data_IF_253315455147
#
_entry.id   IF_253315455147
#
_cell.length_a   1.000
_cell.length_b   1.000
_cell.length_c   1.000
_cell.angle_alpha   90.00
_cell.angle_beta   90.00
_cell.angle_gamma   90.00
#
_symmetry.space_group_name_H-M   'P 1'
#
loop_
_entity.id
_entity.type
_entity.pdbx_description
1 polymer ?
#
# COMPACT_ATOMS: atom_id res chain seq x y z
N UNK A 1 -42.67 -34.37 -45.93
CA UNK A 1 -43.35 -32.90 -45.08
C UNK A 1 -43.04 -33.47 -43.55
N UNK A 2 -42.11 -33.16 -42.94
CA UNK A 2 -42.06 -33.55 -41.05
C UNK A 2 -42.59 -31.81 -40.92
N UNK A 3 -43.46 -32.43 -40.03
CA UNK A 3 -44.15 -31.16 -39.09
C UNK A 3 -43.46 -30.77 -37.82
N UNK A 4 -42.90 -29.84 -37.64
CA UNK A 4 -42.73 -29.18 -36.38
C UNK A 4 -43.71 -28.51 -35.30
N UNK A 5 -43.38 -29.53 -34.54
CA UNK A 5 -44.45 -29.25 -33.03
C UNK A 5 -43.80 -27.82 -32.41
N UNK A 6 -44.12 -26.41 -32.64
CA UNK A 6 -44.26 -25.46 -31.92
C UNK A 6 -44.19 -26.04 -29.95
N UNK A 7 -44.07 -25.83 -29.03
CA UNK A 7 -44.34 -26.04 -28.02
C UNK A 7 -44.67 -24.85 -27.25
N UNK A 8 -45.50 -24.28 -26.87
CA UNK A 8 -45.36 -22.70 -26.01
C UNK A 8 -44.59 -23.16 -25.08
N UNK A 9 -43.37 -21.97 -24.58
CA UNK A 9 -42.68 -21.79 -23.33
C UNK A 9 -43.74 -21.69 -22.29
N UNK A 10 -43.94 -21.62 -21.58
CA UNK A 10 -45.31 -21.27 -20.75
C UNK A 10 -44.15 -20.20 -19.70
N UNK A 11 -44.24 -19.28 -20.14
CA UNK A 11 -42.98 -18.41 -18.94
C UNK A 11 -44.11 -18.00 -17.82
N UNK A 12 -43.86 -18.79 -16.42
CA UNK A 12 -44.65 -18.49 -15.50
C UNK A 12 -43.70 -17.76 -14.35
N UNK A 13 -43.71 -16.21 -14.83
CA UNK A 13 -43.21 -15.28 -14.01
C UNK A 13 -43.86 -14.95 -13.15
N UNK A 14 -43.24 -16.08 -11.31
CA UNK A 14 -43.58 -15.80 -10.29
C UNK A 14 -43.87 -13.92 -9.92
N UNK A 15 -44.77 -14.01 -9.80
CA UNK A 15 -45.30 -12.34 -8.89
C UNK A 15 -44.63 -12.39 -8.00
N UNK A 16 -43.42 -12.54 -7.60
CA UNK A 16 -43.38 -12.45 -5.62
C UNK A 16 -43.36 -11.31 -5.86
N UNK A 17 -43.95 -10.92 -3.95
CA UNK A 17 -44.72 -9.40 -3.96
C UNK A 17 -43.27 -8.48 -3.18
N UNK A 18 -42.99 -7.14 -4.32
CA UNK A 18 -41.58 -6.76 -3.89
C UNK A 18 -42.08 -5.81 -3.42
N UNK A 19 -41.46 -5.69 -1.61
CA UNK A 19 -41.72 -4.80 -0.39
C UNK A 19 -40.61 -3.81 -0.74
N UNK A 20 -40.85 -2.96 0.05
CA UNK A 20 -39.84 -1.11 0.30
C UNK A 20 -39.51 -1.48 1.83
N UNK A 21 -38.44 -1.38 1.86
CA UNK A 21 -38.22 -0.60 3.25
C UNK A 21 -37.75 0.55 3.45
N UNK A 22 -38.53 1.61 4.47
CA UNK A 22 -37.95 3.03 4.45
C UNK A 22 -37.90 3.43 5.91
N UNK A 23 -37.21 3.79 5.91
CA UNK A 23 -36.86 4.47 6.99
C UNK A 23 -35.71 6.16 7.36
N UNK A 24 -35.72 6.36 8.15
CA UNK A 24 -34.72 7.75 8.54
C UNK A 24 -33.90 7.44 9.79
N UNK A 25 -32.18 7.79 9.40
CA UNK A 25 -31.61 7.84 10.30
C UNK A 25 -31.32 9.19 10.56
N UNK A 26 -31.09 9.01 12.17
CA UNK A 26 -30.43 10.27 12.37
C UNK A 26 -29.60 9.86 13.92
N UNK A 27 -28.24 11.15 14.56
CA UNK A 27 -28.03 11.12 15.37
C UNK A 27 -28.87 11.09 16.77
N UNK A 28 -28.57 10.14 17.41
CA UNK A 28 -29.28 9.39 19.10
C UNK A 28 -29.63 10.42 19.86
N UNK A 29 -28.45 11.54 19.91
CA UNK A 29 -28.54 12.92 20.65
C UNK A 29 -29.10 13.83 20.64
N UNK A 30 -28.59 14.42 19.72
CA UNK A 30 -29.09 15.62 18.73
C UNK A 30 -29.81 15.33 17.88
N UNK A 31 -30.41 14.33 17.03
CA UNK A 31 -31.53 14.30 16.37
C UNK A 31 -31.78 15.10 15.20
N UNK A 32 -30.02 15.04 14.67
CA UNK A 32 -29.95 15.57 13.03
C UNK A 32 -29.87 14.32 12.36
N UNK A 33 -30.49 14.37 11.52
CA UNK A 33 -30.59 13.93 10.56
C UNK A 33 -28.82 13.20 9.73
N UNK A 34 -28.95 12.44 9.35
CA UNK A 34 -27.70 11.72 8.81
C UNK A 34 -27.46 11.41 7.46
N UNK A 35 -26.93 12.39 6.67
CA UNK A 35 -27.27 12.29 5.23
C UNK A 35 -25.76 11.26 4.54
N UNK A 36 -25.79 10.37 3.86
CA UNK A 36 -25.28 9.59 3.07
C UNK A 36 -24.84 8.46 4.00
N UNK A 37 -25.85 8.12 4.83
CA UNK A 37 -25.74 7.10 5.69
C UNK A 37 -25.90 5.83 4.98
N UNK A 38 -25.31 4.83 4.85
CA UNK A 38 -25.31 3.34 4.29
C UNK A 38 -26.59 2.38 5.02
N UNK A 39 -27.55 2.06 4.08
CA UNK A 39 -28.52 0.84 4.50
C UNK A 39 -28.26 0.16 4.10
N UNK A 40 -27.85 -1.54 4.50
CA UNK A 40 -27.95 -2.82 3.50
C UNK A 40 -28.41 -3.56 4.37
N UNK A 41 -28.86 -4.75 3.67
CA UNK A 41 -29.57 -5.84 3.92
C UNK A 41 -28.66 -6.71 3.71
N UNK A 42 -27.97 -7.31 4.97
CA UNK A 42 -26.79 -8.31 4.84
C UNK A 42 -27.28 -9.17 4.48
N UNK A 43 -25.94 -10.25 3.42
CA UNK A 43 -26.32 -10.98 2.90
C UNK A 43 -26.72 -10.70 1.10
N UNK A 44 -27.16 -9.93 1.33
CA UNK A 44 -27.92 -9.48 0.00
C UNK A 44 -27.15 -8.05 -0.42
N UNK A 45 -27.37 -7.93 -2.39
CA UNK A 45 -27.14 -6.60 -3.07
C UNK A 45 -28.08 -5.56 -2.65
N UNK A 46 -29.01 -5.66 -1.62
CA UNK A 46 -30.23 -4.75 -1.51
C UNK A 46 -29.14 -4.03 -0.49
N UNK A 47 -29.68 -2.60 -0.87
CA UNK A 47 -29.26 -1.05 -0.06
C UNK A 47 -29.86 0.19 -0.31
N UNK A 48 -29.45 1.04 0.33
CA UNK A 48 -29.61 2.33 -0.34
C UNK A 48 -28.87 2.98 0.89
N UNK A 49 -28.51 4.41 0.17
CA UNK A 49 -27.59 5.71 0.74
C UNK A 49 -29.04 6.53 1.36
N UNK A 50 -28.94 6.98 2.50
CA UNK A 50 -29.94 8.22 3.01
C UNK A 50 -29.71 9.52 2.51
N UNK A 51 -30.88 10.23 1.86
CA UNK A 51 -30.80 11.46 1.44
C UNK A 51 -30.72 12.31 2.28
N UNK A 52 -30.85 13.77 1.83
CA UNK A 52 -30.36 15.05 2.75
C UNK A 52 -31.13 15.16 4.03
N UNK A 53 -32.18 14.60 3.95
CA UNK A 53 -33.04 14.55 5.34
C UNK A 53 -33.22 13.27 6.44
N UNK A 54 -31.76 12.58 5.40
CA UNK A 54 -31.73 11.30 6.70
C UNK A 54 -32.66 10.18 6.07
N UNK A 55 -33.70 10.25 5.10
CA UNK A 55 -34.34 9.74 4.72
C UNK A 55 -33.85 8.80 3.68
N UNK A 56 -33.85 6.80 3.60
CA UNK A 56 -33.79 6.18 2.92
C UNK A 56 -35.06 5.36 2.62
N UNK A 57 -34.67 4.71 1.24
CA UNK A 57 -35.84 3.59 0.95
C UNK A 57 -35.03 2.70 0.36
N UNK A 58 -35.32 1.45 0.54
CA UNK A 58 -34.69 0.09 -0.18
C UNK A 58 -35.50 -0.79 -1.11
N UNK A 59 -36.02 -0.92 -2.70
CA UNK A 59 -37.12 -1.37 -2.77
C UNK A 59 -37.02 -3.15 -3.16
N UNK A 60 -37.50 -3.33 -3.88
CA UNK A 60 -37.55 -4.70 -4.42
C UNK A 60 -37.40 -5.71 -3.73
N UNK A 61 -37.52 -5.50 -2.47
CA UNK A 61 -36.82 -6.53 -1.15
C UNK A 61 -38.00 -7.96 -0.90
N UNK A 62 -38.11 -9.01 -1.61
CA UNK A 62 -38.31 -10.66 -1.68
C UNK A 62 -38.63 -10.89 -0.28
N UNK A 63 -39.83 -11.32 0.19
CA UNK A 63 -40.44 -11.81 1.48
C UNK A 63 -39.26 -12.63 1.98
N UNK A 64 -39.17 -12.53 3.50
CA UNK A 64 -37.72 -13.05 3.86
C UNK A 64 -37.59 -12.50 5.39
N UNK A 65 -36.58 -13.24 6.21
CA UNK A 65 -36.08 -12.84 7.29
C UNK A 65 -34.55 -11.97 6.70
N UNK A 66 -34.24 -10.66 7.44
CA UNK A 66 -32.98 -10.16 6.59
C UNK A 66 -32.76 -9.37 7.97
N UNK A 67 -31.36 -9.43 8.70
CA UNK A 67 -30.60 -8.39 8.81
C UNK A 67 -30.50 -7.15 8.32
N UNK A 68 -31.10 -6.31 9.06
CA UNK A 68 -30.59 -4.74 8.61
C UNK A 68 -29.51 -4.07 8.90
N UNK A 69 -28.70 -3.44 8.40
CA UNK A 69 -27.39 -2.55 8.97
C UNK A 69 -27.43 -1.20 8.67
N UNK A 70 -27.03 -0.64 9.34
CA UNK A 70 -27.20 0.96 9.12
C UNK A 70 -25.82 1.55 9.59
N UNK A 71 -25.32 2.10 8.62
CA UNK A 71 -23.51 2.21 8.54
C UNK A 71 -23.49 4.22 8.46
N UNK A 72 -22.67 4.88 9.32
CA UNK A 72 -21.97 6.25 8.81
C UNK A 72 -20.82 6.71 10.11
N UNK A 73 -19.91 7.18 8.74
CA UNK A 73 -18.61 7.59 9.57
C UNK A 73 -18.57 8.17 10.56
N UNK A 74 -18.00 7.53 11.49
CA UNK A 74 -18.22 8.26 13.06
C UNK A 74 -18.95 8.20 14.30
N UNK A 75 -20.07 6.88 13.57
CA UNK A 75 -21.10 6.84 14.35
C UNK A 75 -20.67 4.69 14.47
N UNK A 76 -21.55 4.43 15.63
CA UNK A 76 -21.12 2.56 15.45
C UNK A 76 -22.72 2.14 14.81
N UNK A 77 -22.14 0.94 14.11
CA UNK A 77 -23.42 0.36 13.35
C UNK A 77 -24.36 -0.40 14.12
N UNK A 78 -25.94 0.12 13.53
CA UNK A 78 -27.06 -0.11 13.94
C UNK A 78 -27.30 -1.79 13.24
N UNK A 79 -27.49 -2.96 14.11
CA UNK A 79 -27.76 -3.84 13.54
C UNK A 79 -29.47 -4.38 14.08
N UNK A 80 -30.25 -4.99 13.33
CA UNK A 80 -31.63 -5.47 13.42
C UNK A 80 -32.01 -6.20 12.40
N UNK A 81 -32.68 -7.21 13.24
CA UNK A 81 -33.02 -8.25 12.49
C UNK A 81 -34.66 -8.07 12.38
N UNK A 82 -35.22 -8.25 11.12
CA UNK A 82 -36.62 -7.71 10.08
C UNK A 82 -36.97 -8.71 9.54
N UNK A 83 -38.08 -9.08 9.66
CA UNK A 83 -39.17 -10.36 9.00
C UNK A 83 -40.05 -9.45 7.76
N UNK A 84 -39.70 -9.38 6.57
CA UNK A 84 -40.42 -9.00 5.40
C UNK A 84 -41.58 -10.04 5.00
N UNK A 85 -43.00 -9.56 5.22
CA UNK A 85 -44.31 -10.88 4.68
C UNK A 85 -45.02 -9.89 4.17
N UNK A 86 -46.60 -10.39 3.92
CA UNK A 86 -47.65 -9.38 3.83
C UNK A 86 -48.17 -9.00 4.51
N UNK A 87 -48.01 -9.22 6.19
CA UNK A 87 -48.38 -8.80 7.20
C UNK A 87 -47.78 -8.19 7.85
N UNK A 88 -46.69 -7.64 7.67
CA UNK A 88 -45.33 -6.92 8.93
C UNK A 88 -45.15 -5.59 7.53
N UNK A 89 -45.69 -5.50 6.48
CA UNK A 89 -45.09 -4.31 5.49
C UNK A 89 -45.13 -3.32 5.84
N UNK A 90 -46.37 -2.82 7.17
CA UNK A 90 -46.74 -1.51 7.42
C UNK A 90 -45.86 -1.23 8.63
N UNK A 91 -45.13 -2.32 8.96
CA UNK A 91 -44.05 -2.19 10.21
C UNK A 91 -42.64 -1.55 9.88
N UNK A 92 -42.56 -1.57 8.21
CA UNK A 92 -41.47 -1.25 8.19
C UNK A 92 -41.07 -0.10 6.87
N UNK A 93 -42.43 0.54 7.19
CA UNK A 93 -42.08 1.88 6.32
C UNK A 93 -42.23 2.52 7.72
N UNK A 94 -40.99 3.35 7.65
CA UNK A 94 -40.97 4.92 8.44
C UNK A 94 -40.13 4.23 9.43
N UNK A 95 -39.22 3.65 9.35
CA UNK A 95 -38.66 3.01 10.22
C UNK A 95 -37.10 4.27 11.22
N UNK A 96 -37.19 3.60 12.14
CA UNK A 96 -36.33 5.01 12.63
C UNK A 96 -35.24 4.56 13.67
N UNK A 97 -34.15 4.38 12.74
CA UNK A 97 -32.34 4.62 13.01
C UNK A 97 -31.94 5.61 13.75
N UNK A 98 -31.56 5.10 14.96
CA UNK A 98 -30.59 6.55 15.44
C UNK A 98 -29.63 5.75 15.55
N UNK A 99 -28.18 6.17 15.43
CA UNK A 99 -26.95 6.04 15.73
C UNK A 99 -26.47 6.77 16.42
N UNK A 100 -25.38 6.34 17.78
CA UNK A 100 -24.88 6.79 18.05
C UNK A 100 -23.74 6.99 17.62
N UNK A 101 -22.99 8.09 18.04
CA UNK A 101 -21.59 8.43 17.61
C UNK A 101 -21.21 7.71 18.44
N UNK A 102 -20.37 7.18 17.45
CA UNK A 102 -19.12 5.67 18.09
C UNK A 102 -18.28 7.05 19.03
N UNK A 103 -18.07 7.26 20.02
CA UNK A 103 -17.13 8.25 20.54
C UNK A 103 -16.19 7.73 19.64
N UNK A 104 -15.09 8.09 18.75
CA UNK A 104 -13.87 7.70 18.04
C UNK A 104 -12.49 7.46 19.77
N UNK A 105 -13.56 6.47 19.91
CA UNK A 105 -12.34 5.34 20.73
C UNK A 105 -11.42 5.58 19.76
N UNK A 106 -10.43 7.06 19.99
CA UNK A 106 -8.72 6.49 19.49
C UNK A 106 -8.58 4.82 19.53
N UNK A 107 -8.77 4.27 18.21
CA UNK A 107 -8.75 3.07 18.26
C UNK A 107 -7.55 2.82 19.48
N UNK A 108 -7.71 2.02 20.56
CA UNK A 108 -7.17 1.61 21.40
C UNK A 108 -6.18 0.62 21.32
N UNK A 109 -4.89 1.12 19.58
CA UNK A 109 -4.27 0.42 19.35
C UNK A 109 -3.59 -0.47 20.14
N UNK A 110 -4.05 -1.74 19.92
CA UNK A 110 -3.54 -2.98 20.54
C UNK A 110 -2.21 -3.43 19.70
N UNK A 111 -0.82 -2.70 20.31
CA UNK A 111 0.25 -3.71 20.04
C UNK A 111 1.08 -4.48 20.63
N UNK A 112 1.67 -5.61 19.70
CA UNK A 112 2.00 -6.62 19.80
C UNK A 112 3.80 -6.62 20.28
N UNK A 113 3.57 -5.46 20.79
CA UNK A 113 5.40 -4.75 21.47
C UNK A 113 5.69 -6.02 22.41
N UNK A 114 4.95 -6.72 22.60
CA UNK A 114 5.90 -7.62 23.79
C UNK A 114 5.23 -9.22 23.72
N UNK A 115 6.17 -9.80 22.29
CA UNK A 115 6.09 -10.87 21.99
C UNK A 115 4.83 -11.62 22.05
N UNK A 116 3.60 -11.27 21.27
CA UNK A 116 2.43 -11.72 20.67
C UNK A 116 1.06 -11.16 21.62
N UNK A 117 1.61 -10.60 22.72
CA UNK A 117 0.78 -10.33 23.53
C UNK A 117 0.68 -8.65 23.11
N UNK A 118 -1.54 -8.30 22.98
CA UNK A 118 -1.97 -7.48 22.52
C UNK A 118 -1.91 -6.36 24.08
N UNK A 119 -1.13 -5.64 23.77
CA UNK A 119 -1.30 -4.38 24.88
C UNK A 119 -1.81 -3.36 24.49
N UNK A 120 -2.20 -2.15 25.24
CA UNK A 120 -2.53 -0.62 24.90
C UNK A 120 -1.51 -0.30 24.73
N UNK A 121 -1.64 1.17 23.66
CA UNK A 121 -0.32 1.34 23.56
C UNK A 121 0.78 2.19 24.52
N UNK A 122 -0.52 2.81 25.52
CA UNK A 122 -0.21 3.26 27.05
C UNK A 122 0.64 2.46 27.75
N UNK A 123 0.60 1.09 27.80
CA UNK A 123 0.61 0.69 28.72
C UNK A 123 1.77 -0.28 28.50
N UNK A 124 2.44 0.29 27.11
CA UNK A 124 3.76 -0.50 27.04
C UNK A 124 4.74 0.61 27.31
N UNK A 125 5.81 -0.60 27.75
CA UNK A 125 7.07 0.36 28.16
C UNK A 125 8.04 0.67 27.14
N UNK A 126 7.16 1.18 26.26
CA UNK A 126 8.77 1.15 24.60
C UNK A 126 7.70 2.78 24.11
N UNK A 127 8.69 3.40 23.81
CA UNK A 127 8.14 4.76 22.64
C UNK A 127 7.34 3.90 21.55
N UNK A 128 6.06 3.25 21.10
CA UNK A 128 5.18 2.77 19.67
C UNK A 128 4.65 4.03 19.04
N UNK A 129 4.58 4.05 17.57
CA UNK A 129 3.86 4.39 16.69
C UNK A 129 3.15 3.20 15.82
N UNK A 130 2.42 3.88 15.79
CA UNK A 130 1.22 2.84 14.70
C UNK A 130 1.04 3.38 13.66
N UNK A 131 1.04 3.51 12.71
CA UNK A 131 0.28 3.43 11.57
C UNK A 131 -0.58 2.50 11.08
N UNK A 132 -1.91 3.37 11.08
CA UNK A 132 -3.25 2.99 11.02
C UNK A 132 -3.43 2.07 9.45
N UNK A 133 -4.53 1.64 9.44
CA UNK A 133 -4.97 0.68 8.20
C UNK A 133 -5.59 2.11 7.23
N UNK A 134 -6.57 2.80 8.21
CA UNK A 134 -6.72 4.19 7.45
C UNK A 134 -5.71 4.82 6.98
N UNK A 135 -4.75 5.02 7.60
CA UNK A 135 -3.78 5.83 6.68
C UNK A 135 -2.80 5.23 5.75
N UNK A 136 -2.87 3.86 5.74
CA UNK A 136 -1.93 3.31 4.84
C UNK A 136 -2.81 3.46 3.52
N UNK A 137 -4.16 3.37 3.58
CA UNK A 137 -5.46 3.40 2.79
C UNK A 137 -5.07 4.72 1.63
N UNK A 138 -5.24 5.76 2.65
CA UNK A 138 -5.49 7.10 1.78
C UNK A 138 -4.56 7.56 1.29
N UNK A 139 -3.22 7.28 1.12
CA UNK A 139 -2.22 7.37 0.52
C UNK A 139 -1.76 6.07 -0.67
N UNK A 140 -1.20 6.42 -1.73
CA UNK A 140 -0.75 5.95 -2.89
C UNK A 140 0.66 5.37 -3.13
N UNK A 141 1.00 5.35 -2.29
CA UNK A 141 2.38 4.93 -2.11
C UNK A 141 3.35 3.82 -2.98
N UNK A 142 4.25 3.87 -3.46
CA UNK A 142 5.35 2.87 -4.14
C UNK A 142 5.06 1.66 -3.88
N UNK A 143 6.26 1.91 -2.29
CA UNK A 143 6.07 0.22 -1.55
C UNK A 143 5.66 0.83 -0.05
N UNK A 144 5.82 -0.05 1.15
CA UNK A 144 5.78 0.28 2.32
C UNK A 144 6.63 0.77 3.17
N UNK A 145 7.87 1.28 2.62
CA UNK A 145 9.03 2.04 3.41
C UNK A 145 8.22 3.77 3.05
N UNK A 146 7.56 4.29 2.21
CA UNK A 146 7.28 5.46 1.99
C UNK A 146 6.66 6.10 3.04
N UNK A 147 5.98 4.87 4.16
CA UNK A 147 4.66 5.56 5.00
C UNK A 147 5.76 5.77 6.33
N UNK A 148 7.08 5.82 6.61
CA UNK A 148 7.45 5.94 7.70
C UNK A 148 8.29 7.69 7.32
N UNK A 149 8.23 8.35 6.52
CA UNK A 149 8.60 9.50 6.05
C UNK A 149 8.32 10.34 7.33
N UNK A 150 6.99 10.46 7.76
CA UNK A 150 6.55 10.91 8.77
C UNK A 150 6.40 10.63 10.60
N UNK A 151 7.17 10.04 10.69
CA UNK A 151 7.28 8.99 11.84
C UNK A 151 8.31 9.48 13.04
N UNK A 152 8.19 10.13 13.84
CA UNK A 152 9.12 10.71 14.94
C UNK A 152 10.00 10.23 15.39
N UNK A 153 11.15 10.28 14.95
CA UNK A 153 12.05 9.75 15.46
C UNK A 153 12.73 8.40 14.92
N UNK A 154 12.57 8.31 13.44
CA UNK A 154 12.66 7.41 12.26
C UNK A 154 13.64 8.31 11.30
N UNK A 155 14.42 8.38 11.08
CA UNK A 155 15.24 8.95 9.87
C UNK A 155 15.33 8.22 8.74
N UNK A 156 14.71 9.17 7.77
CA UNK A 156 14.22 9.19 6.36
C UNK A 156 14.62 9.50 5.22
N UNK A 157 15.30 8.38 4.50
CA UNK A 157 16.28 9.39 2.97
C UNK A 157 15.44 8.24 1.90
N UNK A 158 15.24 9.04 0.98
CA UNK A 158 14.94 8.12 -0.52
C UNK A 158 15.99 8.25 -1.24
N UNK A 159 16.16 7.34 -1.84
CA UNK A 159 17.19 7.46 -2.83
C UNK A 159 16.95 7.17 -4.20
N UNK A 160 15.68 7.05 -4.25
CA UNK A 160 14.74 7.29 -5.48
C UNK A 160 13.64 6.68 -5.63
N UNK A 161 12.55 7.02 -6.68
CA UNK A 161 10.91 6.58 -6.27
C UNK A 161 10.81 5.41 -5.82
N UNK A 162 11.42 4.23 -5.41
CA UNK A 162 11.49 3.05 -4.85
C UNK A 162 12.24 2.41 -4.00
N UNK A 163 13.27 3.29 -3.59
CA UNK A 163 14.24 2.97 -2.76
C UNK A 163 14.02 3.71 -1.17
N UNK A 164 14.11 3.08 -0.28
CA UNK A 164 13.82 4.01 0.94
C UNK A 164 15.41 3.72 1.63
N UNK A 165 15.70 4.34 2.82
CA UNK A 165 16.49 4.00 3.75
C UNK A 165 16.32 4.44 5.26
N UNK A 166 15.87 3.38 5.90
CA UNK A 166 15.24 3.92 7.42
C UNK A 166 16.57 3.47 8.27
N UNK A 167 16.29 4.64 9.63
CA UNK A 167 16.94 4.27 10.59
C UNK A 167 16.08 5.22 11.50
N UNK A 168 16.41 4.38 12.93
CA UNK A 168 16.22 5.38 14.49
C UNK A 168 17.16 5.09 14.91
N UNK A 169 17.12 6.97 15.79
CA UNK A 169 18.31 7.11 16.55
C UNK A 169 19.92 6.60 16.38
N UNK A 170 20.13 7.16 14.94
CA UNK A 170 21.07 7.04 14.40
C UNK A 170 21.82 7.03 13.50
N UNK A 171 22.70 7.07 12.50
CA UNK A 171 23.57 6.91 11.31
C UNK A 171 22.55 6.43 10.39
N UNK A 172 21.79 7.14 10.10
CA UNK A 172 21.01 6.63 8.24
C UNK A 172 22.58 6.52 7.04
N UNK A 173 22.09 4.63 6.84
CA UNK A 173 23.05 4.81 5.95
C UNK A 173 22.04 3.35 5.23
N UNK A 174 22.79 3.12 3.81
CA UNK A 174 21.80 2.12 2.91
C UNK A 174 21.98 0.76 3.70
N UNK A 175 23.35 0.58 4.20
CA UNK A 175 23.37 -1.07 4.87
C UNK A 175 23.37 -0.94 6.47
N UNK A 176 22.60 -0.46 6.45
CA UNK A 176 22.34 -0.10 8.20
C UNK A 176 20.87 -1.70 9.06
N UNK A 177 21.40 -1.98 9.83
CA UNK A 177 20.68 -3.25 10.45
C UNK A 177 20.00 -3.48 11.78
N UNK A 178 20.59 -2.04 12.23
CA UNK A 178 20.17 -1.51 13.67
C UNK A 178 18.37 -1.55 13.81
N UNK A 179 17.82 -1.38 12.70
CA UNK A 179 16.46 -1.03 12.93
C UNK A 179 15.42 -2.43 12.54
N UNK A 180 15.38 -3.24 12.88
CA UNK A 180 14.60 -4.10 12.81
C UNK A 180 13.83 -4.23 12.10
N UNK A 181 13.34 -4.98 10.86
CA UNK A 181 12.05 -4.92 10.35
C UNK A 181 11.68 -6.21 10.43
N UNK A 182 10.15 -6.64 10.93
CA UNK A 182 9.30 -7.60 10.90
C UNK A 182 8.24 -7.83 9.57
N UNK A 183 7.98 -8.67 9.57
CA UNK A 183 6.57 -9.18 8.58
C UNK A 183 5.96 -10.29 9.23
N UNK A 184 4.84 -9.80 10.21
CA UNK A 184 3.81 -10.78 10.95
C UNK A 184 5.16 -11.77 11.73
N UNK A 185 5.94 -10.74 12.46
CA UNK A 185 7.27 -12.12 12.88
C UNK A 185 8.40 -12.27 12.19
N UNK A 186 8.29 -12.64 10.89
CA UNK A 186 9.55 -13.13 10.52
C UNK A 186 10.34 -11.98 9.87
N UNK A 187 11.65 -12.30 9.95
CA UNK A 187 12.63 -11.10 9.89
C UNK A 187 12.81 -10.50 8.05
N UNK A 188 12.42 -9.66 7.81
CA UNK A 188 12.21 -8.72 6.47
C UNK A 188 13.53 -8.10 5.72
N UNK A 189 14.53 -8.57 5.99
CA UNK A 189 15.77 -8.00 5.78
C UNK A 189 16.61 -8.99 4.52
N UNK A 190 17.52 -8.58 3.91
CA UNK A 190 17.92 -9.39 2.78
C UNK A 190 19.64 -9.88 3.53
N UNK A 191 19.37 -11.34 4.16
CA UNK A 191 20.45 -11.51 4.74
C UNK A 191 21.92 -11.13 4.12
N UNK A 192 22.48 -11.54 3.25
CA UNK A 192 23.51 -11.40 1.94
C UNK A 192 23.99 -9.93 2.41
N UNK A 193 23.00 -8.84 2.11
CA UNK A 193 23.34 -7.63 2.28
C UNK A 193 23.22 -6.58 3.16
N UNK A 194 22.91 -7.81 4.41
CA UNK A 194 22.26 -6.56 5.99
C UNK A 194 21.35 -5.68 5.70
N UNK A 195 20.92 -5.30 4.80
CA UNK A 195 19.57 -4.04 4.85
C UNK A 195 18.10 -4.89 4.48
N UNK A 196 17.40 -3.94 4.20
CA UNK A 196 15.87 -3.97 4.12
C UNK A 196 15.43 -3.55 2.97
N UNK A 197 15.00 -3.89 1.98
CA UNK A 197 14.35 -3.68 0.90
C UNK A 197 12.99 -3.65 0.84
N UNK A 198 12.50 -2.92 1.39
CA UNK A 198 11.00 -2.17 1.54
C UNK A 198 10.29 -2.67 0.10
N UNK A 199 10.67 -2.46 -1.10
CA UNK A 199 10.30 -2.57 -2.36
C UNK A 199 10.33 -4.60 -2.41
N UNK A 200 10.93 -4.95 -2.10
CA UNK A 200 11.02 -7.01 -1.88
C UNK A 200 10.13 -7.29 -1.10
N UNK A 201 9.35 -6.60 -0.13
CA UNK A 201 8.35 -6.83 0.72
C UNK A 201 7.19 -7.56 0.15
N UNK A 202 7.12 -8.84 0.17
CA UNK A 202 5.82 -9.38 -0.92
C UNK A 202 4.43 -9.10 -0.39
N UNK A 203 4.02 -7.69 0.50
CA UNK A 203 3.00 -7.39 1.06
C UNK A 203 2.27 -6.07 0.29
N UNK A 204 1.16 -6.49 0.29
CA UNK A 204 0.64 -5.43 -0.67
C UNK A 204 -0.30 -4.51 0.75
N UNK A 205 -0.18 -2.80 0.13
CA UNK A 205 -0.92 -1.96 1.08
C UNK A 205 -2.19 -2.31 1.72
N UNK A 206 -3.11 -3.07 1.02
CA UNK A 206 -4.51 -3.70 1.05
C UNK A 206 -4.75 -4.43 1.86
N UNK A 207 -3.12 -5.72 2.11
CA UNK A 207 -2.76 -6.43 3.16
C UNK A 207 -2.42 -5.86 4.60
N UNK A 208 -2.13 -4.92 4.74
CA UNK A 208 -1.89 -4.16 5.73
C UNK A 208 -2.56 -4.25 6.70
N UNK A 209 -2.45 -4.40 7.83
CA UNK A 209 -3.81 -4.09 9.02
C UNK A 209 -3.18 -2.66 10.21
N UNK A 210 -1.59 -3.21 10.32
CA UNK A 210 -1.39 -1.97 10.74
C UNK A 210 0.44 -1.90 10.93
N UNK A 211 1.52 -0.93 11.18
CA UNK A 211 2.15 -0.59 11.25
C UNK A 211 2.77 -0.60 12.72
N UNK A 212 3.73 -0.91 13.07
CA UNK A 212 4.12 -0.92 14.37
C UNK A 212 5.72 -0.04 14.74
N UNK A 213 5.86 0.62 14.72
CA UNK A 213 7.07 1.68 14.95
C UNK A 213 7.52 1.56 16.40
N UNK A 214 8.85 0.76 17.20
CA UNK A 214 8.90 0.88 18.38
C UNK A 214 10.27 1.10 18.43
N UNK A 215 10.71 2.50 19.38
CA UNK A 215 11.92 3.22 18.95
C UNK A 215 12.78 2.79 20.48
N UNK A 216 14.05 2.30 20.31
CA UNK A 216 14.91 2.17 21.39
C UNK A 216 15.40 0.64 21.28
N UNK A 217 15.98 0.51 22.11
CA UNK A 217 16.57 -1.02 22.30
C UNK A 217 15.32 -2.05 22.77
N UNK A 218 15.45 -2.64 21.94
CA UNK A 218 14.08 -3.89 21.55
C UNK A 218 15.04 -5.21 21.41
N UNK A 219 16.46 -5.45 21.63
CA UNK A 219 17.01 -7.02 21.74
C UNK A 219 16.59 -7.91 22.71
N UNK A 220 16.22 -7.89 23.74
CA UNK A 220 15.60 -8.43 25.15
C UNK A 220 14.46 -9.20 24.72
N UNK A 221 14.00 -9.09 23.35
CA UNK A 221 11.96 -9.23 23.15
C UNK A 221 12.32 -9.27 21.83
N UNK A 222 13.19 -8.91 20.78
CA UNK A 222 12.75 -9.71 19.19
C UNK A 222 14.10 -9.97 18.85
N UNK A 223 15.44 -9.95 19.85
CA UNK A 223 16.84 -10.46 19.51
C UNK A 223 17.55 -9.92 18.42
N UNK A 224 18.72 -10.24 17.81
CA UNK A 224 19.57 -9.49 17.11
C UNK A 224 19.03 -8.15 16.17
N UNK A 225 19.96 -7.35 15.92
CA UNK A 225 19.39 -6.27 14.70
C UNK A 225 17.92 -5.33 15.82
N UNK A 226 17.49 -5.62 16.70
CA UNK A 226 16.77 -4.67 17.33
C UNK A 226 17.64 -3.46 18.10
N UNK A 227 18.40 -3.06 18.39
CA UNK A 227 19.60 -2.27 18.88
C UNK A 227 18.48 -0.95 18.62
N UNK A 228 18.35 -0.04 17.49
CA UNK A 228 17.44 1.17 17.53
C UNK A 228 16.46 1.55 17.91
N UNK A 229 15.61 0.02 17.28
CA UNK A 229 14.00 0.36 17.60
C UNK A 229 13.77 -1.32 16.54
N UNK A 230 12.13 -1.62 16.10
CA UNK A 230 12.19 -2.54 15.91
C UNK A 230 10.39 -2.08 14.76
N UNK A 231 10.60 -2.66 13.47
CA UNK A 231 9.55 -2.17 12.45
C UNK A 231 8.48 -3.50 12.53
N UNK A 232 7.20 -3.71 13.01
CA UNK A 232 6.43 -4.89 13.19
C UNK A 232 5.71 -4.85 11.83
N UNK A 233 5.33 -4.87 10.21
CA UNK A 233 4.26 -4.84 9.63
C UNK A 233 3.53 -6.04 9.71
N UNK A 234 2.05 -5.64 10.34
CA UNK A 234 1.07 -6.85 10.36
C UNK A 234 0.02 -7.15 9.50
N UNK A 235 0.04 -8.24 8.83
CA UNK A 235 -0.94 -8.33 7.65
C UNK A 235 -2.51 -8.75 8.47
N UNK A 236 -3.05 -8.47 7.56
CA UNK A 236 -4.54 -9.23 7.54
C UNK A 236 -4.84 -10.78 7.95
N UNK A 237 -5.19 -11.27 8.28
CA UNK A 237 -5.32 -12.63 8.22
C UNK A 237 -6.34 -12.94 7.03
N UNK A 238 -6.31 -14.14 6.51
CA UNK A 238 -7.39 -14.47 5.27
C UNK A 238 -8.81 -14.61 5.37
N UNK A 239 -9.13 -14.79 7.07
CA UNK A 239 -10.55 -14.77 7.70
C UNK A 239 -11.05 -13.89 7.44
N UNK A 240 -10.34 -12.77 8.07
CA UNK A 240 -10.58 -11.00 8.28
C UNK A 240 -10.89 -10.31 7.10
N UNK A 241 -10.46 -10.66 5.79
CA UNK A 241 -10.18 -9.85 4.55
C UNK A 241 -11.03 -10.91 3.09
N UNK A 242 -11.95 -11.55 3.81
CA UNK A 242 -12.95 -11.93 3.02
C UNK A 242 -12.72 -10.90 1.32
N UNK A 243 -13.21 -11.58 0.38
CA UNK A 243 -13.45 -11.19 -1.12
C UNK A 243 -12.54 -10.65 -1.88
N UNK A 244 -12.53 -10.11 -2.90
CA UNK A 244 -11.75 -9.36 -3.91
C UNK A 244 -11.68 -7.78 -4.10
N UNK A 245 -10.11 -7.14 -3.55
CA UNK A 245 -9.79 -6.08 -3.95
C UNK A 245 -8.92 -5.59 -5.04
N UNK A 246 -9.04 -5.13 -6.09
CA UNK A 246 -8.55 -4.53 -7.24
C UNK A 246 -8.29 -3.38 -7.06
N UNK A 247 -6.83 -2.91 -7.15
CA UNK A 247 -6.42 -1.25 -7.38
C UNK A 247 -5.62 -1.12 -8.47
N UNK A 248 -5.31 0.26 -9.48
CA UNK A 248 -5.05 1.00 -9.98
C UNK A 248 -4.65 2.26 -9.61
N UNK A 249 -3.66 2.71 -9.35
CA UNK A 249 -3.10 3.79 -9.62
C UNK A 249 -1.74 4.10 -10.64
N UNK A 250 -2.21 5.47 -11.19
CA UNK A 250 -1.15 6.01 -12.12
C UNK A 250 -0.62 7.60 -11.96
N UNK A 251 0.56 7.73 -12.46
CA UNK A 251 0.86 9.52 -11.66
C UNK A 251 1.88 9.44 -13.09
N UNK A 252 2.61 10.70 -12.78
CA UNK A 252 4.10 11.18 -13.50
C UNK A 252 4.90 10.11 -13.32
N UNK A 253 6.02 10.29 -14.46
CA UNK A 253 7.18 9.62 -14.30
C UNK A 253 6.98 7.79 -14.40
N UNK A 254 5.66 7.55 -15.21
CA UNK A 254 5.14 6.79 -16.16
C UNK A 254 4.63 5.72 -14.31
N UNK A 255 4.53 6.02 -13.66
CA UNK A 255 4.13 5.48 -12.27
C UNK A 255 2.88 4.66 -12.59
N UNK A 256 2.62 3.19 -12.89
CA UNK A 256 1.68 2.95 -12.83
C UNK A 256 1.99 1.82 -11.65
N UNK A 257 1.23 1.62 -11.12
CA UNK A 257 1.10 0.55 -10.09
C UNK A 257 -0.66 -0.21 -9.95
N UNK A 258 -0.40 -1.62 -10.64
CA UNK A 258 -1.88 -2.27 -10.33
C UNK A 258 -1.70 -3.85 -8.80
N UNK A 259 -2.65 -3.74 -8.29
CA UNK A 259 -2.76 -4.75 -7.67
C UNK A 259 -4.01 -5.07 -7.14
N UNK A 260 -4.06 -6.54 -6.97
CA UNK A 260 -5.07 -7.40 -6.64
C UNK A 260 -4.49 -8.16 -5.47
N UNK A 261 -5.77 -8.26 -4.56
CA UNK A 261 -6.04 -9.20 -3.45
C UNK A 261 -7.28 -9.67 -3.55
N UNK A 262 -7.17 -11.29 -3.09
CA UNK A 262 -8.63 -12.64 -2.87
C UNK A 262 -8.44 -13.23 -1.94
N UNK A 263 -9.32 -13.26 -1.16
CA UNK A 263 -9.30 -13.87 0.22
C UNK A 263 -10.24 -14.98 0.00
N UNK A 264 -10.61 -16.30 0.56
CA UNK A 264 -11.63 -16.76 0.60
C UNK A 264 -11.55 -17.79 2.45
N UNK A 265 -12.37 -18.32 2.96
CA UNK A 265 -12.72 -19.25 3.95
C UNK A 265 -13.99 -19.86 3.62
N UNK A 266 -13.16 -21.42 3.98
CA UNK A 266 -14.48 -22.78 3.64
C UNK A 266 -13.75 -23.03 4.85
N UNK A 267 -14.58 -23.35 6.02
CA UNK A 267 -15.13 -23.85 7.27
C UNK A 267 -13.28 -23.56 8.20
N UNK A 268 -12.45 -24.32 8.15
CA UNK A 268 -11.82 -23.80 9.42
C UNK A 268 -9.92 -23.31 8.62
N UNK A 269 -10.56 -23.36 6.82
CA UNK A 269 -9.35 -23.44 6.12
C UNK A 269 -9.51 -22.15 5.23
N UNK A 270 -8.58 -21.00 5.47
CA UNK A 270 -8.96 -19.76 4.79
C UNK A 270 -7.68 -19.70 4.05
N UNK A 271 -7.56 -18.95 2.78
CA UNK A 271 -6.47 -18.68 2.06
C UNK A 271 -6.73 -17.16 1.73
N UNK A 272 -5.49 -16.38 1.74
CA UNK A 272 -5.10 -15.03 0.96
C UNK A 272 -4.25 -15.23 -0.06
N UNK A 273 -4.41 -14.00 -1.28
CA UNK A 273 -3.40 -14.38 -2.66
C UNK A 273 -3.60 -12.86 -2.76
N UNK A 274 -2.44 -12.27 -3.08
CA UNK A 274 -2.13 -10.98 -3.32
C UNK A 274 -0.86 -10.72 -4.28
N UNK A 275 -1.19 -9.81 -5.38
CA UNK A 275 -0.08 -9.45 -6.53
C UNK A 275 0.10 -7.92 -6.71
N UNK A 276 0.90 -7.58 -7.04
CA UNK A 276 1.01 -6.40 -7.38
C UNK A 276 2.28 -6.45 -8.37
N UNK A 277 1.83 -5.07 -9.49
CA UNK A 277 2.51 -4.86 -10.74
C UNK A 277 3.28 -3.45 -10.56
N UNK A 278 4.41 -3.21 -10.48
CA UNK A 278 4.68 -1.87 -10.31
C UNK A 278 5.69 -1.37 -11.36
N UNK A 279 5.40 0.00 -12.19
CA UNK A 279 6.43 0.04 -13.08
C UNK A 279 6.77 1.86 -12.50
N UNK A 280 7.62 2.31 -13.13
CA UNK A 280 7.43 4.04 -13.01
C UNK A 280 9.22 3.91 -13.38
N UNK A 281 9.41 5.42 -13.99
CA UNK A 281 10.76 6.22 -14.31
C UNK A 281 11.25 6.62 -13.46
N UNK A 282 12.39 6.34 -12.98
CA UNK A 282 13.32 6.91 -11.47
C UNK A 282 13.60 8.04 -12.38
N UNK A 283 13.98 9.18 -11.08
CA UNK A 283 15.02 10.47 -11.73
C UNK A 283 16.11 10.63 -12.60
N UNK A 284 16.60 10.82 -13.70
CA UNK A 284 17.85 10.36 -14.77
C UNK A 284 18.80 11.42 -13.34
N UNK A 285 19.15 11.08 -12.57
CA UNK A 285 20.60 11.80 -12.13
C UNK A 285 21.49 10.84 -11.65
N UNK A 286 22.71 10.94 -12.56
CA UNK A 286 23.24 10.75 -12.02
C UNK A 286 24.66 11.41 -11.63
N UNK A 287 25.68 10.60 -10.44
CA UNK A 287 26.23 12.15 -9.47
C UNK A 287 27.55 12.59 -11.12
N UNK A 288 28.00 13.36 -10.09
CA UNK A 288 28.98 14.31 -10.70
C UNK A 288 30.35 13.40 -11.08
N UNK A 289 30.81 12.69 -10.04
CA UNK A 289 31.65 11.86 -9.97
C UNK A 289 31.64 10.70 -10.76
N UNK A 290 30.61 9.89 -10.78
CA UNK A 290 30.48 8.87 -11.31
C UNK A 290 30.41 9.67 -13.36
N UNK A 291 29.86 10.49 -13.22
CA UNK A 291 29.89 11.17 -14.96
C UNK A 291 31.68 11.50 -15.20
N UNK A 292 32.06 11.75 -14.13
CA UNK A 292 33.60 12.27 -14.34
C UNK A 292 34.30 10.66 -14.66
N UNK A 293 34.02 9.71 -14.12
CA UNK A 293 34.75 8.49 -14.50
C UNK A 293 33.97 7.94 -15.54
N UNK A 294 33.08 7.96 -16.08
CA UNK A 294 32.95 7.82 -17.63
C UNK A 294 33.76 8.69 -18.07
N UNK A 295 33.92 9.86 -18.32
CA UNK A 295 34.00 10.64 -19.39
C UNK A 295 35.91 10.11 -18.85
N UNK A 296 36.31 9.86 -18.31
CA UNK A 296 37.69 9.22 -17.80
C UNK A 296 38.20 8.66 -18.95
N UNK A 297 37.12 7.16 -18.94
CA UNK A 297 37.51 6.29 -20.03
C UNK A 297 37.11 6.38 -21.24
N UNK A 298 36.94 7.91 -21.64
CA UNK A 298 36.41 8.53 -23.00
C UNK A 298 37.81 9.56 -23.36
N UNK A 299 37.81 8.64 -24.15
CA UNK A 299 39.23 9.90 -25.18
C UNK A 299 37.88 10.97 -26.17
N UNK A 300 37.88 12.18 -25.82
CA UNK A 300 36.61 13.27 -25.84
C UNK A 300 37.65 13.70 -26.93
N UNK A 301 37.62 13.51 -28.28
CA UNK A 301 38.37 14.84 -29.55
C UNK A 301 39.17 15.50 -28.85
N UNK A 302 40.47 14.77 -28.52
CA UNK A 302 41.80 15.52 -27.60
C UNK A 302 41.95 15.97 -26.50
N UNK A 303 40.82 15.51 -25.45
CA UNK A 303 40.76 15.89 -24.21
C UNK A 303 41.09 14.47 -23.72
N UNK A 304 42.18 14.46 -23.12
CA UNK A 304 41.49 12.96 -21.89
C UNK A 304 41.51 13.63 -20.58
N UNK A 305 40.61 12.48 -19.93
CA UNK A 305 39.96 12.62 -18.44
C UNK A 305 40.92 13.36 -17.61
N UNK A 306 42.34 13.35 -17.45
CA UNK A 306 42.34 14.30 -16.91
C UNK A 306 42.91 15.44 -17.15
N UNK A 307 42.67 16.04 -18.26
CA UNK A 307 42.93 17.26 -18.77
C UNK A 307 41.46 17.74 -18.46
N UNK A 308 40.41 16.99 -18.64
CA UNK A 308 38.90 17.63 -18.15
C UNK A 308 38.56 17.49 -17.12
N UNK A 309 39.36 17.04 -16.24
CA UNK A 309 39.49 17.15 -14.70
C UNK A 309 40.16 18.92 -14.14
N UNK A 310 41.49 18.87 -14.79
CA UNK A 310 42.04 20.17 -14.69
C UNK A 310 41.08 21.52 -15.03
N UNK A 311 40.31 21.45 -16.20
CA UNK A 311 39.54 22.24 -16.38
C UNK A 311 38.20 22.57 -15.89
N UNK A 312 37.62 21.45 -15.01
CA UNK A 312 37.00 21.53 -13.60
C UNK A 312 36.95 21.97 -12.83
N UNK A 313 38.57 21.64 -12.01
CA UNK A 313 39.14 21.94 -11.14
C UNK A 313 39.48 23.58 -11.24
N UNK A 314 39.77 23.80 -12.63
CA UNK A 314 40.02 25.49 -12.63
C UNK A 314 38.98 26.65 -12.85
N UNK A 315 38.03 25.63 -12.99
CA UNK A 315 36.17 26.18 -13.37
C UNK A 315 36.09 26.52 -14.42
N UNK A 316 37.19 26.09 -15.67
CA UNK A 316 37.02 26.17 -17.19
C UNK A 316 35.74 24.98 -18.00
N UNK A 317 35.94 24.35 -16.95
CA UNK A 317 34.76 23.56 -17.41
C UNK A 317 33.21 23.36 -16.63
N UNK A 318 32.07 23.41 -17.19
CA UNK A 318 30.42 23.44 -16.23
C UNK A 318 29.96 22.24 -17.02
N UNK A 319 28.92 21.44 -15.70
CA UNK A 319 27.97 20.83 -16.25
C UNK A 319 26.89 21.89 -16.90
N UNK A 320 26.21 21.24 -17.89
CA UNK A 320 24.93 21.37 -18.44
C UNK A 320 24.16 20.33 -19.16
N UNK A 321 23.36 19.68 -17.62
CA UNK A 321 22.86 18.71 -17.73
C UNK A 321 23.88 17.38 -17.78
N UNK A 322 23.75 16.79 -19.32
CA UNK A 322 24.43 15.59 -19.76
C UNK A 322 25.78 16.46 -20.63
N UNK A 323 25.61 17.23 -20.52
CA UNK A 323 26.82 18.56 -21.51
C UNK A 323 27.80 19.01 -20.84
N UNK A 324 28.62 19.04 -21.70
CA UNK A 324 30.16 19.66 -20.91
C UNK A 324 30.53 20.93 -21.77
N UNK A 325 30.13 22.42 -20.52
CA UNK A 325 30.87 23.44 -21.90
C UNK A 325 31.70 23.90 -21.25
N UNK A 326 33.42 24.01 -22.20
CA UNK A 326 34.38 24.10 -21.96
C UNK A 326 34.84 25.53 -21.93
N UNK A 327 35.45 26.55 -21.57
CA UNK A 327 36.28 27.53 -21.92
C UNK A 327 37.85 26.81 -21.79
N UNK A 328 38.92 26.66 -22.88
CA UNK A 328 39.46 26.11 -23.30
C UNK A 328 40.96 27.39 -22.81
N UNK A 329 40.90 28.17 -23.09
CA UNK A 329 42.00 29.47 -23.06
C UNK A 329 41.73 30.66 -21.73
N UNK A 330 40.36 29.99 -20.96
CA UNK A 330 40.09 31.12 -19.76
C UNK A 330 39.50 32.37 -20.35
N UNK A 331 39.31 32.51 -21.26
CA UNK A 331 38.81 34.44 -21.73
C UNK A 331 37.09 34.17 -20.81
N UNK A 332 36.56 33.39 -20.42
CA UNK A 332 35.23 33.14 -20.13
C UNK A 332 33.98 33.08 -20.99
N UNK A 333 34.82 32.88 -22.22
CA UNK A 333 33.44 32.46 -23.52
C UNK A 333 33.63 30.50 -22.96
N UNK A 334 32.41 29.99 -23.87
CA UNK A 334 32.80 28.74 -24.37
C UNK A 334 33.04 28.48 -25.58
N UNK A 335 34.14 27.70 -25.72
CA UNK A 335 34.75 27.09 -26.58
C UNK A 335 34.38 26.21 -27.58
N UNK A 336 33.72 25.38 -26.93
CA UNK A 336 33.32 23.95 -26.98
C UNK A 336 31.98 23.24 -25.91
N UNK A 337 31.08 22.72 -27.04
CA UNK A 337 30.52 21.94 -26.01
C UNK A 337 30.38 20.12 -26.37
N UNK A 338 30.70 19.97 -25.17
CA UNK A 338 30.67 18.19 -25.52
C UNK A 338 29.33 17.72 -25.12
N UNK A 339 28.19 16.81 -26.04
CA UNK A 339 27.34 16.44 -25.84
C UNK A 339 27.24 15.13 -25.46
N UNK A 340 26.82 15.09 -23.89
CA UNK A 340 27.03 13.85 -23.53
C UNK A 340 26.04 12.53 -24.13
N UNK A 341 24.50 12.88 -24.24
CA UNK A 341 23.51 12.39 -24.41
C UNK A 341 23.53 11.66 -25.96
N UNK A 342 23.99 12.58 -26.90
CA UNK A 342 24.01 11.47 -27.64
C UNK A 342 25.64 11.00 -28.45
N UNK A 343 26.71 11.40 -27.89
CA UNK A 343 27.69 10.57 -28.41
C UNK A 343 29.13 9.74 -27.10
N UNK A 344 28.50 10.17 -25.59
CA UNK A 344 29.54 9.34 -25.22
C UNK A 344 28.96 8.44 -23.90
N UNK A 345 27.42 8.84 -23.42
CA UNK A 345 26.98 7.71 -22.48
C UNK A 345 26.27 6.52 -22.91
N UNK A 346 26.62 6.20 -24.18
CA UNK A 346 25.56 4.94 -24.57
C UNK A 346 26.35 3.80 -24.47
N UNK A 347 27.84 3.91 -24.49
CA UNK A 347 28.55 3.09 -25.04
C UNK A 347 29.88 3.40 -24.69
N UNK A 348 30.57 3.10 -23.61
CA UNK A 348 31.59 4.04 -22.78
C UNK A 348 33.00 3.13 -23.69
N UNK A 349 33.04 1.83 -23.50
CA UNK A 349 33.92 0.77 -23.90
C UNK A 349 33.84 0.04 -25.08
N UNK A 350 32.83 0.32 -26.19
CA UNK A 350 32.51 -0.02 -27.79
C UNK A 350 32.11 -1.75 -27.62
N UNK A 351 31.38 -1.94 -26.78
CA UNK A 351 31.09 -3.11 -26.42
C UNK A 351 29.24 -3.50 -27.38
N UNK A 352 29.19 -2.46 -27.74
CA UNK A 352 27.52 -2.43 -28.38
C UNK A 352 26.73 -2.95 -27.21
N UNK A 353 26.72 -2.37 -25.66
CA UNK A 353 26.00 -2.13 -24.61
C UNK A 353 26.05 -1.06 -24.11
N UNK A 354 24.85 -0.22 -23.56
CA UNK A 354 24.26 0.56 -23.01
C UNK A 354 24.54 0.94 -21.88
N UNK A 355 26.04 1.24 -21.73
CA UNK A 355 26.74 1.79 -20.21
C UNK A 355 26.00 2.24 -19.48
N UNK A 356 24.36 3.29 -20.04
CA UNK A 356 23.65 4.24 -19.02
C UNK A 356 23.07 3.58 -17.93
N UNK A 357 23.15 4.00 -16.72
CA UNK A 357 21.78 3.56 -15.25
C UNK A 357 20.54 3.21 -15.97
N UNK A 358 20.28 2.07 -15.86
CA UNK A 358 18.01 2.02 -16.83
C UNK A 358 17.88 3.02 -15.26
N UNK A 359 17.23 3.51 -15.78
CA UNK A 359 15.84 4.19 -14.58
C UNK A 359 14.97 3.68 -14.52
N UNK A 360 14.45 2.65 -15.26
CA UNK A 360 13.22 2.26 -15.36
C UNK A 360 13.35 1.33 -14.40
N UNK A 361 12.15 1.76 -13.40
CA UNK A 361 11.64 0.85 -12.36
C UNK A 361 10.27 -0.37 -12.29
N UNK A 362 10.79 -1.69 -12.21
CA UNK A 362 9.95 -2.95 -12.69
C UNK A 362 10.16 -3.83 -11.33
N UNK A 363 8.82 -3.93 -10.37
CA UNK A 363 8.63 -4.42 -9.24
C UNK A 363 7.99 -5.80 -9.40
N UNK A 364 7.77 -6.89 -9.28
CA UNK A 364 6.63 -7.58 -9.11
C UNK A 364 6.82 -8.29 -7.87
N UNK A 365 5.57 -8.13 -7.01
CA UNK A 365 5.53 -9.26 -6.07
C UNK A 365 4.04 -10.13 -6.15
N UNK A 366 4.35 -11.04 -5.02
CA UNK A 366 3.27 -12.11 -4.80
C UNK A 366 3.67 -12.55 -3.79
N UNK A 367 2.18 -13.20 -3.10
CA UNK A 367 1.97 -13.44 -1.75
C UNK A 367 0.85 -14.22 -1.55
N UNK A 368 1.13 -15.83 -1.06
CA UNK A 368 0.01 -16.66 -0.61
C UNK A 368 0.12 -16.93 0.64
N UNK A 369 -1.08 -16.80 1.17
CA UNK A 369 -1.11 -17.20 3.01
C UNK A 369 -2.27 -18.12 2.70
N UNK A 370 -2.14 -19.04 3.54
CA UNK A 370 -2.79 -20.02 4.24
C UNK A 370 -3.21 -20.47 5.50
N UNK A 371 -4.22 -20.11 6.33
CA UNK A 371 -4.46 -20.16 7.82
C UNK A 371 -5.74 -21.54 8.04
N UNK A 372 -5.35 -22.41 8.76
CA UNK A 372 -6.18 -23.86 9.16
C UNK A 372 -6.20 -23.45 11.09
N UNK A 373 -7.63 -22.85 11.12
CA UNK A 373 -7.89 -23.09 12.51
C UNK A 373 -8.39 -24.57 13.03
N UNK A 374 -7.61 -24.81 14.41
CA UNK A 374 -7.85 -25.66 14.59
C UNK A 374 -8.73 -25.42 16.19
N UNK A 375 -9.15 -24.43 16.87
CA UNK A 375 -9.95 -23.84 17.45
C UNK A 375 -9.74 -22.24 17.30
N UNK A 376 -10.29 -21.52 18.38
CA UNK A 376 -10.24 -19.91 18.61
C UNK A 376 -8.52 -19.25 18.44
N UNK A 377 -8.31 -20.17 19.79
CA UNK A 377 -6.53 -19.34 20.30
C UNK A 377 -5.32 -20.63 19.15
N UNK A 378 -5.97 -21.38 18.42
CA UNK A 378 -4.69 -22.09 17.68
C UNK A 378 -5.00 -22.20 16.43
N UNK A 379 -4.06 -21.96 15.69
CA UNK A 379 -3.89 -22.12 14.26
C UNK A 379 -2.45 -22.46 13.50
N UNK A 380 -2.48 -22.82 12.44
CA UNK A 380 -1.46 -22.96 11.55
C UNK A 380 -0.94 -21.90 10.10
N UNK A 381 -0.34 -21.48 9.94
CA UNK A 381 -0.46 -20.60 8.57
C UNK A 381 0.92 -20.83 7.86
N UNK A 382 0.89 -21.48 6.35
CA UNK A 382 1.67 -21.47 5.75
C UNK A 382 1.74 -20.08 4.56
N UNK A 383 2.90 -19.57 4.53
CA UNK A 383 3.31 -18.30 3.71
C UNK A 383 4.18 -18.41 2.97
N UNK A 384 3.95 -18.10 1.32
CA UNK A 384 4.71 -18.13 0.44
C UNK A 384 4.50 -16.70 -0.08
N UNK A 385 6.09 -16.21 -0.40
CA UNK A 385 6.06 -14.75 -1.05
C UNK A 385 7.00 -14.86 -1.94
N UNK A 386 6.93 -14.13 -3.32
CA UNK A 386 8.10 -14.03 -4.30
C UNK A 386 8.00 -12.48 -4.96
N UNK A 387 8.93 -11.78 -4.48
CA UNK A 387 9.03 -10.58 -5.15
C UNK A 387 10.66 -10.25 -6.03
N UNK A 388 9.90 -9.42 -7.09
CA UNK A 388 11.61 -9.31 -8.25
C UNK A 388 11.56 -7.93 -8.50
N UNK A 389 12.42 -7.52 -8.04
CA UNK A 389 12.75 -5.87 -8.50
C UNK A 389 13.94 -6.01 -9.59
N UNK A 390 13.47 -4.69 -10.52
CA UNK A 390 14.45 -4.63 -11.19
C UNK A 390 14.98 -2.79 -10.75
N UNK A 391 16.58 -2.47 -10.94
CA UNK A 391 16.72 -1.01 -10.35
C UNK A 391 17.08 -0.88 -8.97
N UNK A 392 17.44 -1.02 -8.25
CA UNK A 392 17.17 -1.27 -6.97
C UNK A 392 18.39 -0.25 -6.68
N UNK A 393 18.50 1.16 -6.59
CA UNK A 393 19.59 1.86 -6.33
C UNK A 393 19.66 2.14 -4.58
N UNK A 394 20.58 1.33 -4.43
CA UNK A 394 21.32 1.02 -2.82
C UNK A 394 22.15 2.05 -2.22
#
# INVERSE_FOLDING_TARGET
MKKFLLYPILYISSIFGQFSVTGKISDKKSRTPLPGSNVILVGTNLGAAADADGFFEINNVPEGDYEIMATFIGYENFKSNISINSSTTASFQNMKIQLSVSAIQLQEYVVTASRGKREKITDAPAAISVISELKIRSESNPNLGDYFKNIKGVDFTASGMDSYNLSARGFNSSFSSRLLTLTDGRMANVPSLRLIAYNTIPVTSDDVSQIEVVLGPSSALYGPNAHSGVVNIITKRPAESLGTVVGYTTGTREFNKAQVRHAGKRNNFSYKMSAVNFTAHDWNYIEVDEKKEHYRQWRVDGLDGEELDDLFDLGRAQWDGWDIKVDRDGDGTIDTTYFGKDNILKDSNLDGVEDLPDFDIKNQRFDLRMDYDFSEDHFVSLNFGHAKATNINI
#
